data_IF_957298470374
#
_entry.id   IF_957298470374
#
_cell.length_a   1.000
_cell.length_b   1.000
_cell.length_c   1.000
_cell.angle_alpha   90.00
_cell.angle_beta   90.00
_cell.angle_gamma   90.00
#
_symmetry.space_group_name_H-M   'P 1'
#
loop_
_entity.id
_entity.type
_entity.pdbx_description
1 polymer ?
#
# COMPACT_ATOMS: atom_id res chain seq x y z
N UNK A 1 3.58 -0.48 -1.57
CA UNK A 1 3.78 -1.15 -1.18
C UNK A 1 3.16 -0.94 -0.50
N UNK A 2 2.74 -0.93 -0.88
CA UNK A 2 2.69 -0.60 0.43
C UNK A 2 1.45 -0.57 0.79
N UNK A 3 0.97 -1.79 0.62
CA UNK A 3 0.23 -2.24 1.28
C UNK A 3 0.24 -2.31 2.59
N UNK A 4 1.16 -1.75 2.92
CA UNK A 4 1.76 -1.62 4.05
C UNK A 4 1.36 -0.49 4.26
N UNK A 5 1.04 0.13 3.01
CA UNK A 5 0.31 1.90 3.34
C UNK A 5 -1.13 1.12 3.51
N UNK A 6 -1.90 -0.04 2.69
CA UNK A 6 -2.81 -0.70 3.30
C UNK A 6 -2.65 -1.19 4.26
N UNK A 7 -2.16 -1.87 4.82
CA UNK A 7 -2.48 -3.04 5.88
C UNK A 7 -2.21 -2.24 6.96
N UNK A 8 -0.62 -1.04 6.77
CA UNK A 8 -0.43 -0.35 7.81
C UNK A 8 -1.20 0.77 7.81
N UNK A 9 -1.95 0.97 6.48
CA UNK A 9 -3.04 2.05 6.56
C UNK A 9 -4.26 1.03 6.90
N UNK A 10 -4.14 -0.05 6.63
CA UNK A 10 -4.94 -0.79 7.62
C UNK A 10 -4.72 -1.59 8.74
N UNK A 11 -3.37 -1.42 9.00
CA UNK A 11 -3.11 -1.44 10.42
C UNK A 11 -3.16 0.12 10.93
N UNK A 12 -2.53 0.85 10.28
CA UNK A 12 -2.08 2.39 10.85
C UNK A 12 -3.39 2.91 10.58
N UNK A 13 -4.67 2.39 9.70
CA UNK A 13 -5.83 2.62 9.65
C UNK A 13 -6.53 1.92 10.90
N UNK A 14 -6.02 0.53 11.21
CA UNK A 14 -7.24 0.23 12.33
C UNK A 14 -6.22 1.16 13.47
N UNK A 15 -5.69 1.21 13.84
CA UNK A 15 -4.84 1.87 14.78
C UNK A 15 -5.12 3.40 14.44
N UNK A 16 -5.35 4.05 13.61
CA UNK A 16 -5.82 5.33 13.03
C UNK A 16 -7.39 5.11 13.14
N UNK A 17 -8.06 4.26 12.34
CA UNK A 17 -9.02 3.83 12.39
C UNK A 17 -9.84 3.41 14.00
N UNK A 18 -8.93 3.49 14.71
CA UNK A 18 -9.11 3.24 16.38
C UNK A 18 -9.09 4.37 16.98
N UNK A 19 -8.33 5.12 16.60
CA UNK A 19 -8.03 6.38 17.81
C UNK A 19 -9.33 7.29 17.25
N UNK A 20 -9.75 7.18 15.96
CA UNK A 20 -10.85 7.99 15.34
C UNK A 20 -11.86 6.97 15.60
N UNK A 21 -12.38 5.84 15.32
CA UNK A 21 -13.69 5.14 15.91
C UNK A 21 -14.01 5.37 16.94
N UNK A 22 -13.19 5.68 17.87
CA UNK A 22 -14.19 6.62 19.11
C UNK A 22 -14.67 7.69 18.83
N UNK A 23 -14.29 8.94 17.80
CA UNK A 23 -14.70 9.62 17.64
C UNK A 23 -15.61 10.03 16.94
N UNK A 24 -16.01 8.72 15.97
CA UNK A 24 -16.41 9.55 14.21
C UNK A 24 -17.63 8.99 14.27
N UNK A 25 -18.78 9.83 14.72
CA UNK A 25 -20.22 9.59 14.06
C UNK A 25 -20.35 9.69 12.84
N UNK A 26 -19.60 10.98 12.35
CA UNK A 26 -20.23 11.42 11.28
C UNK A 26 -18.76 10.87 9.90
N UNK A 27 -18.14 10.22 10.30
CA UNK A 27 -17.12 9.61 9.44
C UNK A 27 -17.55 9.22 8.31
N UNK A 28 -16.87 9.03 7.38
CA UNK A 28 -17.73 7.68 6.06
C UNK A 28 -17.90 6.29 6.79
N UNK A 29 -18.23 5.91 5.90
CA UNK A 29 -18.33 4.18 6.68
C UNK A 29 -16.63 3.49 6.24
N UNK A 30 -16.05 3.00 6.61
CA UNK A 30 -14.96 2.08 6.85
C UNK A 30 -15.49 1.19 5.39
N UNK A 31 -14.22 1.36 4.72
CA UNK A 31 -14.63 -0.18 4.03
C UNK A 31 -14.12 -1.42 4.06
N UNK A 32 -14.82 -2.57 4.22
CA UNK A 32 -15.08 -4.07 4.33
C UNK A 32 -14.13 -4.57 4.49
N UNK A 33 -13.40 -5.31 5.44
CA UNK A 33 -12.03 -5.59 5.60
C UNK A 33 -12.58 -7.34 5.36
N UNK A 34 -11.57 -8.55 4.28
CA UNK A 34 -12.04 -9.48 4.05
C UNK A 34 -11.14 -10.28 5.14
N UNK A 35 -10.17 -10.40 5.95
CA UNK A 35 -9.39 -10.57 6.61
C UNK A 35 -8.97 -10.02 7.72
N UNK A 36 -10.01 -9.84 9.06
CA UNK A 36 -9.67 -9.24 10.08
C UNK A 36 -8.55 -9.16 10.69
N UNK A 37 -7.85 -7.95 11.10
CA UNK A 37 -6.43 -7.93 12.04
C UNK A 37 -6.83 -7.39 12.95
N UNK A 38 -6.53 -7.93 14.54
CA UNK A 38 -6.68 -7.33 15.19
C UNK A 38 -5.72 -6.82 16.29
N UNK A 39 -5.32 -5.30 16.66
CA UNK A 39 -4.16 -5.35 17.31
C UNK A 39 -3.88 -6.36 18.39
N UNK A 40 -2.75 -5.74 19.13
CA UNK A 40 -2.61 -6.84 20.27
C UNK A 40 -3.59 -7.35 21.26
N UNK A 41 -3.78 -8.66 21.17
CA UNK A 41 -5.02 -8.91 22.45
C UNK A 41 -4.10 -9.15 23.54
N UNK A 42 -2.62 -8.86 23.70
CA UNK A 42 -2.14 -9.79 25.11
C UNK A 42 -3.27 -8.43 26.20
N UNK A 43 -3.36 -8.89 27.12
CA UNK A 43 -3.93 -8.09 28.01
C UNK A 43 -2.66 -7.44 29.40
N UNK A 44 -2.10 -6.69 28.80
CA UNK A 44 -0.87 -6.45 30.13
C UNK A 44 -1.23 -4.71 30.41
N UNK A 45 -0.86 -5.00 31.91
CA UNK A 45 -1.16 -3.59 32.72
C UNK A 45 -0.74 -1.97 31.79
N UNK A 46 0.23 -2.33 31.58
CA UNK A 46 1.47 -1.36 30.76
C UNK A 46 0.81 -0.86 29.81
N UNK A 47 -0.09 -1.74 29.22
CA UNK A 47 -0.63 -1.20 27.84
C UNK A 47 -2.21 -0.69 28.48
N UNK A 48 -3.08 -0.81 29.18
CA UNK A 48 -3.80 -0.56 29.94
C UNK A 48 -3.87 1.54 30.21
N UNK A 49 -2.67 0.80 30.80
CA UNK A 49 -2.45 2.36 31.65
C UNK A 49 -2.01 3.58 30.45
N UNK A 50 -1.29 3.14 29.54
CA UNK A 50 -0.70 3.65 28.22
C UNK A 50 -2.03 4.28 27.88
N UNK A 51 -3.01 3.23 27.35
CA UNK A 51 -4.38 3.50 26.67
C UNK A 51 -5.24 4.75 27.36
N UNK A 52 -5.23 4.54 28.82
CA UNK A 52 -5.92 5.29 29.58
C UNK A 52 -5.36 7.26 29.67
N UNK A 53 -4.51 6.71 28.98
CA UNK A 53 -3.62 8.17 28.88
C UNK A 53 -3.58 8.92 27.55
N UNK A 54 -4.72 7.98 26.42
CA UNK A 54 -4.36 8.32 25.09
C UNK A 54 -3.34 7.67 24.01
N UNK A 55 -2.06 7.08 24.34
CA UNK A 55 -1.18 6.19 23.79
C UNK A 55 -1.52 4.46 23.46
N UNK A 56 -1.63 4.18 22.33
CA UNK A 56 -1.52 3.24 22.00
C UNK A 56 -0.59 2.52 21.15
N UNK A 57 0.08 1.43 21.68
CA UNK A 57 1.76 1.21 20.76
C UNK A 57 1.09 0.38 20.29
N UNK A 58 1.70 -0.19 18.90
CA UNK A 58 1.68 -1.18 18.10
C UNK A 58 2.51 -1.59 17.69
N UNK A 59 3.10 -2.69 17.65
CA UNK A 59 4.26 -3.16 16.30
C UNK A 59 3.23 -4.65 15.44
N UNK A 60 3.79 -4.58 14.79
CA UNK A 60 4.01 -5.63 13.34
C UNK A 60 5.29 -5.99 13.39
N UNK A 61 4.96 -7.28 12.71
CA UNK A 61 6.27 -7.81 12.20
C UNK A 61 5.72 -8.87 11.09
N UNK A 62 5.93 -9.00 9.64
CA UNK A 62 5.89 -9.74 8.60
C UNK A 62 7.05 -9.99 8.09
N UNK A 63 6.81 -11.07 7.59
CA UNK A 63 7.94 -12.48 7.64
C UNK A 63 7.16 -13.08 6.25
N UNK A 64 8.36 -13.30 5.32
CA UNK A 64 7.47 -13.95 4.05
C UNK A 64 8.57 -14.50 3.23
N UNK A 65 8.46 -15.97 3.36
CA UNK A 65 9.70 -16.71 2.49
C UNK A 65 9.22 -17.12 0.60
N UNK A 66 9.73 -16.85 0.34
CA UNK A 66 9.88 -17.52 -1.02
C UNK A 66 10.27 -18.28 -1.70
N UNK A 67 9.60 -19.30 -2.35
CA UNK A 67 11.07 -20.25 -2.96
C UNK A 67 10.50 -19.61 -4.34
N UNK A 68 11.09 -19.47 -5.15
CA UNK A 68 11.09 -19.16 -6.70
C UNK A 68 11.62 -20.55 -7.62
N UNK A 69 10.98 -21.02 -8.88
CA UNK A 69 11.19 -22.10 -9.28
C UNK A 69 11.34 -21.92 -10.44
N UNK A 70 13.07 -22.07 -11.19
CA UNK A 70 12.96 -21.71 -12.62
C UNK A 70 12.79 -20.50 -13.10
N UNK A 71 13.44 -19.63 -12.21
CA UNK A 71 13.68 -18.09 -12.47
C UNK A 71 14.54 -17.86 -13.41
N UNK A 72 13.97 -16.44 -14.21
CA UNK A 72 15.78 -15.78 -14.63
C UNK A 72 17.42 -16.34 -14.13
N UNK A 73 17.04 -15.99 -13.12
CA UNK A 73 18.36 -15.78 -12.25
C UNK A 73 18.48 -17.36 -11.55
N UNK A 74 17.81 -18.12 -11.89
CA UNK A 74 18.12 -19.43 -11.02
C UNK A 74 16.68 -19.84 -10.22
N UNK A 75 16.98 -20.56 -9.35
CA UNK A 75 15.97 -21.06 -8.53
C UNK A 75 16.42 -20.70 -7.05
N UNK A 76 15.92 -21.04 -5.76
CA UNK A 76 15.97 -20.72 -4.62
C UNK A 76 15.43 -20.00 -3.15
N UNK A 77 15.37 -20.08 -2.26
CA UNK A 77 14.57 -19.04 -1.32
C UNK A 77 15.15 -17.71 -0.93
N UNK A 78 14.06 -17.13 -0.83
CA UNK A 78 14.50 -15.72 0.08
C UNK A 78 13.36 -15.05 0.80
N UNK A 79 14.11 -14.35 2.30
CA UNK A 79 13.24 -14.69 3.19
C UNK A 79 13.07 -12.91 3.16
N UNK A 80 12.26 -12.19 3.05
CA UNK A 80 12.15 -10.87 3.40
C UNK A 80 11.24 -10.21 5.02
N UNK A 81 11.86 -9.64 5.45
CA UNK A 81 11.53 -9.06 6.87
C UNK A 81 10.93 -7.49 7.52
N UNK A 82 9.65 -7.28 7.54
CA UNK A 82 9.21 -5.65 7.91
C UNK A 82 8.68 -5.50 9.34
N UNK A 83 9.25 -4.89 9.66
CA UNK A 83 9.15 -4.58 11.28
C UNK A 83 8.51 -3.30 11.73
N UNK A 84 6.96 -3.39 12.15
CA UNK A 84 6.88 -1.22 12.42
C UNK A 84 6.78 -1.51 13.81
N UNK A 85 7.29 -0.37 14.53
CA UNK A 85 7.18 -0.18 15.95
C UNK A 85 6.77 1.27 16.03
N UNK A 86 5.65 1.13 16.83
CA UNK A 86 5.21 2.90 16.89
C UNK A 86 3.71 2.99 18.03
N UNK A 87 3.58 4.05 18.16
CA UNK A 87 2.18 4.68 18.84
C UNK A 87 1.10 5.63 18.34
N UNK A 88 -0.18 5.37 18.20
CA UNK A 88 -0.93 6.19 17.95
C UNK A 88 -1.36 6.74 19.20
N UNK A 89 -1.22 8.45 19.40
CA UNK A 89 -1.21 9.26 20.40
C UNK A 89 -2.77 10.13 20.45
N UNK A 90 -3.79 10.21 21.24
CA UNK A 90 -4.85 11.02 21.04
C UNK A 90 -4.43 12.21 22.00
N UNK A 91 -3.70 13.02 21.22
CA UNK A 91 -3.62 14.50 22.33
C UNK A 91 -4.33 15.57 22.80
N UNK A 92 -5.47 15.05 22.61
CA UNK A 92 -6.96 15.61 23.39
C UNK A 92 -6.84 14.66 24.60
N UNK A 93 -6.44 13.76 24.63
CA UNK A 93 -6.63 12.99 25.97
C UNK A 93 -5.47 12.62 26.22
N UNK A 94 -4.17 12.85 25.95
CA UNK A 94 -2.73 13.27 26.91
C UNK A 94 -2.66 14.26 26.68
N UNK A 95 -2.69 15.46 26.00
CA UNK A 95 -2.16 16.47 26.25
C UNK A 95 -3.19 18.07 26.56
N UNK A 96 -4.51 17.51 26.06
CA UNK A 96 -5.62 18.45 25.83
C UNK A 96 -5.52 19.09 24.76
N UNK A 97 -4.99 18.74 23.54
CA UNK A 97 -5.14 19.38 22.16
C UNK A 97 -5.84 18.27 21.45
N UNK A 98 -6.84 18.41 20.83
CA UNK A 98 -7.88 17.68 20.16
C UNK A 98 -7.14 17.29 18.68
N UNK A 99 -6.53 16.53 18.61
CA UNK A 99 -6.12 15.66 17.40
C UNK A 99 -5.36 14.11 17.89
N UNK A 100 -4.49 13.55 16.66
CA UNK A 100 -4.19 12.53 16.44
C UNK A 100 -2.84 12.76 16.17
N UNK A 101 -1.63 12.13 16.88
CA UNK A 101 -0.08 11.78 16.90
C UNK A 101 -0.12 10.56 16.68
N UNK A 102 0.70 10.44 14.89
CA UNK A 102 1.12 9.04 14.56
C UNK A 102 2.31 8.91 14.73
N UNK A 103 3.43 8.06 15.91
CA UNK A 103 4.76 8.16 15.50
C UNK A 103 5.17 6.59 15.20
N UNK A 104 6.30 6.50 14.09
CA UNK A 104 6.26 5.12 13.32
C UNK A 104 7.66 4.73 13.27
N UNK A 105 8.65 4.15 13.36
CA UNK A 105 9.87 3.50 12.85
C UNK A 105 9.51 2.49 12.36
N UNK A 106 10.34 2.10 10.99
CA UNK A 106 10.52 1.03 10.51
C UNK A 106 11.24 0.45 10.16
N UNK A 107 11.55 -1.12 10.17
CA UNK A 107 12.98 -1.60 9.22
C UNK A 107 12.37 -2.74 8.66
N UNK A 108 13.06 -2.86 7.69
CA UNK A 108 13.16 -4.00 6.47
C UNK A 108 14.21 -4.71 6.36
N UNK A 109 14.52 -5.98 6.35
CA UNK A 109 16.03 -6.63 6.06
C UNK A 109 15.48 -7.57 5.45
N UNK A 110 16.38 -8.67 4.83
CA UNK A 110 16.33 -9.87 4.26
C UNK A 110 16.29 -9.80 2.50
N UNK A 111 15.88 -10.18 2.20
CA UNK A 111 15.73 -10.77 0.40
C UNK A 111 14.42 -11.18 -0.22
N UNK A 112 14.91 -10.92 -1.83
CA UNK A 112 14.04 -10.79 -2.39
C UNK A 112 13.60 -11.95 -3.39
N UNK A 113 12.69 -12.29 -3.53
CA UNK A 113 13.01 -13.63 -4.75
C UNK A 113 13.01 -12.50 -6.07
N UNK A 114 11.99 -11.82 -6.37
CA UNK A 114 12.13 -10.88 -7.52
C UNK A 114 13.70 -10.45 -7.95
N UNK A 115 14.50 -9.74 -6.83
CA UNK A 115 15.68 -9.27 -7.25
C UNK A 115 16.44 -10.49 -7.43
N UNK A 116 16.86 -11.80 -6.81
CA UNK A 116 17.37 -12.91 -6.54
C UNK A 116 17.26 -13.98 -7.92
N UNK A 117 16.12 -14.17 -8.29
CA UNK A 117 15.52 -15.14 -9.10
C UNK A 117 14.58 -14.51 -10.38
N UNK A 118 13.68 -14.18 -10.11
CA UNK A 118 12.76 -14.40 -10.74
C UNK A 118 12.88 -12.94 -12.20
N UNK A 119 13.55 -11.68 -11.40
CA UNK A 119 14.07 -11.06 -12.16
C UNK A 119 12.50 -9.78 -13.50
N UNK A 120 12.10 -10.05 -11.63
CA UNK A 120 10.34 -9.37 -12.68
C UNK A 120 10.07 -7.88 -11.47
N UNK A 121 9.48 -6.98 -12.18
CA UNK A 121 9.25 -5.64 -11.86
C UNK A 121 7.90 -5.74 -10.27
N UNK A 122 7.59 -6.76 -11.00
CA UNK A 122 6.59 -6.93 -9.50
C UNK A 122 6.87 -7.72 -8.42
N UNK A 123 7.22 -7.29 -7.27
CA UNK A 123 7.47 -8.23 -5.90
C UNK A 123 6.96 -9.38 -5.61
N UNK A 124 7.18 -10.43 -5.23
CA UNK A 124 6.70 -11.25 -5.05
C UNK A 124 6.61 -11.33 -3.36
N UNK A 125 7.50 -10.71 -2.78
CA UNK A 125 6.84 -10.31 -1.49
C UNK A 125 6.46 -8.33 -1.04
N UNK A 126 5.70 -8.43 -0.93
CA UNK A 126 5.19 -6.79 -0.87
C UNK A 126 6.37 -6.00 0.21
N UNK A 127 6.61 -6.67 1.52
CA UNK A 127 7.50 -5.87 2.30
C UNK A 127 8.73 -5.85 1.82
N UNK A 128 9.34 -5.39 0.78
CA UNK A 128 10.75 -5.61 0.75
C UNK A 128 11.52 -4.25 -0.30
N UNK A 129 11.72 -3.43 -0.09
CA UNK A 129 12.79 -2.02 -0.09
C UNK A 129 12.11 -0.90 0.36
N UNK A 130 12.31 -0.02 -0.55
CA UNK A 130 12.15 1.51 -0.05
C UNK A 130 13.09 1.38 1.30
N UNK A 131 14.33 1.59 0.70
CA UNK A 131 15.64 1.54 1.71
C UNK A 131 16.28 0.85 2.11
N UNK A 132 15.12 -0.47 2.76
CA UNK A 132 15.78 -1.99 3.04
C UNK A 132 16.55 -1.91 4.69
N UNK A 133 15.84 -0.84 5.06
CA UNK A 133 16.69 -0.33 6.77
C UNK A 133 15.89 0.29 7.50
N UNK A 134 16.23 0.71 8.81
CA UNK A 134 15.60 0.90 9.54
C UNK A 134 15.69 2.79 9.79
N UNK A 135 14.08 2.90 9.56
CA UNK A 135 14.19 4.52 9.19
C UNK A 135 13.09 5.22 10.13
N UNK A 136 12.65 6.28 10.29
CA UNK A 136 11.54 7.06 10.39
C UNK A 136 11.00 7.24 8.96
N UNK A 137 9.83 6.30 9.53
CA UNK A 137 8.22 6.04 8.96
C UNK A 137 7.45 6.92 9.02
N UNK A 138 7.17 7.89 9.97
CA UNK A 138 5.63 8.94 9.80
C UNK A 138 5.54 9.35 11.26
N UNK A 139 5.48 11.10 11.56
CA UNK A 139 5.58 11.67 12.37
C UNK A 139 4.15 12.60 11.98
N UNK A 140 3.13 12.58 12.52
CA UNK A 140 1.72 13.16 11.91
C UNK A 140 1.32 13.27 12.69
N UNK A 141 0.52 14.61 12.64
CA UNK A 141 -0.93 15.15 13.51
C UNK A 141 -1.88 15.61 12.69
N UNK A 142 -2.95 14.95 13.21
CA UNK A 142 -4.39 14.84 12.22
C UNK A 142 -5.35 15.59 12.91
N UNK A 143 -6.13 16.65 12.93
CA UNK A 143 -7.18 16.78 13.55
C UNK A 143 -8.58 17.29 12.41
N UNK A 144 -9.35 16.67 13.16
CA UNK A 144 -10.89 16.95 12.27
C UNK A 144 -11.92 18.32 13.35
N UNK A 145 -12.25 19.17 11.92
CA UNK A 145 -13.15 20.09 12.43
C UNK A 145 -14.13 19.84 11.58
N UNK A 146 -15.41 20.49 11.95
CA UNK A 146 -16.70 20.97 11.18
C UNK A 146 -17.32 19.82 11.40
N UNK A 147 -17.35 19.07 12.85
CA UNK A 147 -18.50 17.62 12.84
C UNK A 147 -17.49 16.46 11.84
N UNK A 148 -16.14 16.70 11.70
CA UNK A 148 -15.50 15.43 11.85
C UNK A 148 -15.13 15.67 10.10
N UNK A 149 -16.33 16.74 9.28
CA UNK A 149 -16.35 17.11 7.82
C UNK A 149 -15.19 17.13 6.95
N UNK A 150 -13.81 17.90 8.11
CA UNK A 150 -13.24 18.18 8.01
C UNK A 150 -11.53 17.88 8.27
N UNK A 151 -10.89 17.43 7.58
CA UNK A 151 -9.80 16.47 8.38
C UNK A 151 -8.51 16.82 7.79
N UNK A 152 -7.56 17.69 8.77
CA UNK A 152 -6.22 18.47 8.30
C UNK A 152 -5.31 17.48 8.70
N UNK A 153 -4.14 17.30 7.95
CA UNK A 153 -3.10 16.20 8.52
C UNK A 153 -1.61 17.06 8.07
N UNK A 154 -0.85 16.90 8.66
CA UNK A 154 0.34 17.44 8.47
C UNK A 154 1.46 16.73 9.04
N UNK A 155 3.06 16.94 8.28
CA UNK A 155 3.94 16.39 9.20
C UNK A 155 4.93 16.03 8.06
N UNK A 156 5.58 14.50 8.51
CA UNK A 156 6.73 13.64 7.52
C UNK A 156 5.85 12.75 7.79
N UNK A 157 5.33 11.74 6.46
CA UNK A 157 4.26 10.63 6.40
C UNK A 157 4.67 10.66 4.89
N UNK A 158 4.15 9.00 4.36
CA UNK A 158 4.18 9.03 2.70
C UNK A 158 2.86 9.26 2.78
N UNK A 159 2.58 9.87 1.37
CA UNK A 159 1.60 10.49 0.99
C UNK A 159 0.80 9.15 0.54
N UNK A 160 1.60 7.29 0.03
CA UNK A 160 0.46 6.79 0.13
C UNK A 160 -0.48 6.13 0.91
N UNK A 161 -0.19 6.81 2.48
CA UNK A 161 -0.79 6.49 3.55
C UNK A 161 -2.26 6.57 3.43
N UNK A 162 -2.59 8.10 2.71
CA UNK A 162 -4.07 8.36 2.29
C UNK A 162 -4.45 8.60 1.50
N UNK A 163 -3.89 8.50 0.19
CA UNK A 163 -3.76 8.44 -1.08
C UNK A 163 -4.37 7.09 -1.61
N UNK A 164 -4.81 6.48 -2.44
CA UNK A 164 -4.96 5.86 -3.49
C UNK A 164 -4.73 4.39 -2.79
N UNK A 165 -5.36 4.25 -2.11
CA UNK A 165 -5.36 2.59 -1.16
C UNK A 165 -6.87 2.53 -1.48
N UNK A 166 -7.14 1.01 -1.20
CA UNK A 166 -8.61 0.39 -1.50
C UNK A 166 -8.40 -0.96 -1.11
N UNK A 167 -9.43 -1.59 -0.12
CA UNK A 167 -9.45 -2.92 0.69
C UNK A 167 -9.22 -4.04 -0.10
N UNK A 168 -8.28 -4.65 0.17
CA UNK A 168 -8.47 -6.58 0.08
C UNK A 168 -7.09 -6.63 -0.58
N UNK A 169 -6.52 -5.64 -1.46
CA UNK A 169 -5.60 -5.72 -1.59
C UNK A 169 -3.84 -5.86 -1.00
N UNK A 170 -4.18 -6.11 0.41
CA UNK A 170 -3.08 -6.80 0.96
C UNK A 170 -3.78 -8.16 1.64
N UNK A 171 -4.38 -8.69 1.09
CA UNK A 171 -4.86 -10.08 0.96
C UNK A 171 -3.96 -10.81 -0.11
N UNK A 172 -2.92 -9.94 -0.41
CA UNK A 172 -1.90 -10.68 -1.65
C UNK A 172 -0.99 -10.06 -0.77
N UNK A 173 0.21 -11.43 -1.35
CA UNK A 173 1.85 -11.39 -1.27
C UNK A 173 2.55 -10.14 -2.14
N UNK A 174 2.29 -10.15 -3.45
CA UNK A 174 2.91 -9.90 -4.12
C UNK A 174 2.31 -7.61 -4.01
N UNK A 175 3.62 -7.07 -4.66
CA UNK A 175 3.37 -5.81 -4.33
C UNK A 175 2.31 -4.96 -5.58
N UNK A 176 2.31 -5.58 -6.64
CA UNK A 176 1.41 -5.45 -7.58
C UNK A 176 0.24 -4.88 -7.14
N UNK A 177 -0.01 -6.11 -5.97
CA UNK A 177 -1.95 -5.60 -5.32
C UNK A 177 -1.77 -5.05 -4.28
N UNK A 178 -0.73 -5.70 -3.40
CA UNK A 178 -0.50 -5.14 -2.04
C UNK A 178 0.49 -3.60 -2.24
N UNK A 179 0.30 -2.56 -1.85
CA UNK A 179 0.05 -1.35 -1.56
C UNK A 179 -0.47 -0.29 -2.62
N UNK A 180 0.27 0.52 -3.40
CA UNK A 180 -0.42 1.33 -4.02
C UNK A 180 -0.09 0.82 -6.17
N UNK A 181 -0.48 1.51 -6.89
CA UNK A 181 -0.19 0.64 -7.93
C UNK A 181 0.82 0.95 -8.50
N UNK A 182 1.51 0.09 -8.98
CA UNK A 182 3.06 0.55 -9.38
C UNK A 182 3.20 1.69 -10.33
N UNK A 183 2.68 1.88 -11.43
CA UNK A 183 2.54 2.87 -12.33
C UNK A 183 3.08 4.03 -11.71
N UNK A 184 2.09 4.68 -11.15
CA UNK A 184 2.23 5.87 -10.21
C UNK A 184 4.00 5.88 -9.46
N UNK A 185 4.09 4.95 -8.88
CA UNK A 185 4.76 4.60 -7.86
C UNK A 185 6.36 4.63 -8.96
N UNK A 186 6.40 4.05 -9.57
CA UNK A 186 7.66 3.94 -10.61
C UNK A 186 8.25 5.34 -11.46
N UNK A 187 6.72 5.66 -11.75
CA UNK A 187 6.31 6.81 -13.10
C UNK A 187 6.42 8.66 -12.48
N UNK A 188 7.06 8.81 -10.83
CA UNK A 188 6.72 9.94 -10.20
C UNK A 188 7.42 9.73 -9.19
N UNK A 189 6.66 11.21 -8.14
CA UNK A 189 7.77 11.18 -6.66
C UNK A 189 6.55 10.70 -5.94
N UNK A 190 5.60 9.62 -6.23
CA UNK A 190 4.60 8.82 -5.15
C UNK A 190 5.10 8.32 -4.41
N UNK A 191 5.89 8.25 -2.82
CA UNK A 191 5.87 7.80 -2.23
C UNK A 191 5.01 7.12 -1.38
N UNK A 192 5.65 6.16 -0.83
CA UNK A 192 4.81 4.42 -0.39
C UNK A 192 5.79 4.54 1.07
N UNK A 193 4.43 4.06 1.91
CA UNK A 193 5.52 3.23 3.02
C UNK A 193 6.36 2.32 2.97
N UNK A 194 7.74 2.59 3.78
CA UNK A 194 7.76 3.51 4.88
C UNK A 194 8.25 4.59 4.67
N UNK A 195 8.54 4.92 3.72
CA UNK A 195 9.43 6.21 3.39
C UNK A 195 8.99 7.28 3.64
N UNK A 196 8.85 8.24 4.41
CA UNK A 196 7.99 9.35 4.65
C UNK A 196 8.36 10.50 3.38
N UNK A 197 7.73 11.57 3.50
CA UNK A 197 7.93 12.77 3.11
C UNK A 197 7.35 13.77 3.57
N UNK A 198 7.99 14.99 3.89
CA UNK A 198 7.36 16.03 4.66
C UNK A 198 5.53 17.10 3.25
N UNK A 199 4.81 16.43 4.04
CA UNK A 199 3.67 17.20 3.78
C UNK A 199 2.25 17.89 4.78
N UNK A 200 1.19 18.27 3.65
CA UNK A 200 -0.09 18.32 4.06
C UNK A 200 -0.85 17.82 3.58
N UNK A 201 -2.17 17.21 4.70
CA UNK A 201 -3.54 17.03 3.44
C UNK A 201 -4.72 17.32 3.94
N UNK A 202 -5.39 17.57 3.13
CA UNK A 202 -6.76 18.46 3.34
C UNK A 202 -8.03 17.07 2.98
N UNK A 203 -8.52 16.66 3.65
CA UNK A 203 -9.75 15.72 3.48
C UNK A 203 -11.25 16.07 3.67
N UNK A 204 -12.10 16.71 3.46
CA UNK A 204 -13.65 16.91 3.00
C UNK A 204 -14.37 15.59 3.29
N UNK A 205 -15.31 14.99 3.62
CA UNK A 205 -15.95 13.91 4.28
C UNK A 205 -17.50 14.09 4.48
N UNK A 206 -18.33 13.32 3.84
CA UNK A 206 -19.57 13.94 3.64
C UNK A 206 -20.42 12.55 4.38
N UNK A 207 -21.50 12.75 5.39
CA UNK A 207 -21.88 11.96 6.09
C UNK A 207 -22.77 10.75 4.95
N UNK A 208 -22.72 10.88 3.56
CA UNK A 208 -23.03 10.37 2.64
C UNK A 208 -22.19 9.02 2.62
N UNK A 209 -21.24 9.68 2.66
CA UNK A 209 -20.58 8.73 1.89
C UNK A 209 -19.17 9.07 1.11
N UNK A 210 -19.60 10.19 0.52
CA UNK A 210 -18.57 11.18 -0.35
C UNK A 210 -17.55 11.33 0.44
N UNK A 211 -16.21 12.02 0.06
CA UNK A 211 -14.91 12.54 0.19
C UNK A 211 -14.16 13.32 -1.23
N UNK A 212 -13.40 14.33 -0.66
CA UNK A 212 -12.75 14.92 -2.06
C UNK A 212 -10.95 15.20 -0.65
N UNK A 213 -10.55 14.96 -1.38
CA UNK A 213 -8.99 15.61 -0.21
C UNK A 213 -8.25 16.17 -1.79
N UNK A 214 -7.30 16.29 -0.89
CA UNK A 214 -5.92 16.80 -2.20
C UNK A 214 -4.58 17.10 -0.80
N UNK A 215 -3.52 17.48 -1.21
CA UNK A 215 -2.58 17.58 -0.34
C UNK A 215 -1.51 18.53 -1.37
N UNK A 216 -0.08 18.60 -0.78
CA UNK A 216 0.74 18.88 -1.03
C UNK A 216 1.99 18.22 -0.14
N UNK A 217 3.18 17.45 -1.08
CA UNK A 217 4.24 16.71 -0.68
C UNK A 217 5.64 16.96 -1.20
N UNK A 218 6.42 17.23 -0.50
CA UNK A 218 7.46 17.24 -0.80
C UNK A 218 8.17 15.93 -1.85
N UNK A 219 9.02 16.02 -2.98
CA UNK A 219 10.01 15.05 -3.71
C UNK A 219 11.23 14.97 -3.41
N UNK A 220 11.56 14.26 -2.83
CA UNK A 220 13.08 14.05 -2.57
C UNK A 220 13.64 12.36 -2.52
N UNK A 221 14.35 11.99 -3.45
CA UNK A 221 14.06 11.05 -3.86
C UNK A 221 15.73 10.14 -2.92
N UNK A 222 16.48 11.24 -2.61
CA UNK A 222 17.19 11.14 -1.55
C UNK A 222 16.65 9.97 -0.28
N UNK A 223 15.82 10.48 0.02
CA UNK A 223 15.22 9.93 0.68
C UNK A 223 14.90 7.98 1.03
N UNK A 224 15.18 7.17 0.10
CA UNK A 224 15.05 6.24 -0.50
C UNK A 224 16.33 5.34 0.25
N UNK A 225 17.61 5.93 -0.29
CA UNK A 225 18.86 5.74 0.00
C UNK A 225 18.90 5.00 1.24
N UNK A 226 19.46 3.64 2.05
CA UNK A 226 19.65 2.85 3.04
C UNK A 226 20.61 3.55 3.93
N UNK A 227 21.16 4.75 3.66
CA UNK A 227 21.57 5.87 4.75
C UNK A 227 21.02 7.09 5.36
N UNK A 228 20.03 6.88 4.37
CA UNK A 228 19.20 8.04 4.91
C UNK A 228 17.38 7.69 5.66
N UNK A 229 17.86 6.63 6.30
CA UNK A 229 16.47 6.12 7.05
C UNK A 229 15.86 7.20 8.09
N UNK A 230 16.76 8.70 8.42
CA UNK A 230 16.12 9.46 9.56
C UNK A 230 16.59 11.02 8.96
N UNK A 231 16.40 10.81 7.18
CA UNK A 231 16.82 12.11 6.70
C UNK A 231 14.97 12.79 6.66
N UNK A 232 15.32 13.91 7.67
CA UNK A 232 14.22 15.08 7.36
C UNK A 232 14.52 16.19 6.49
N UNK A 233 16.05 15.84 6.72
CA UNK A 233 16.33 17.64 5.98
C UNK A 233 15.77 17.46 4.62
N UNK A 234 15.96 19.07 4.22
CA UNK A 234 14.92 19.29 2.32
C UNK A 234 16.12 19.31 1.54
N UNK A 235 17.57 19.10 1.48
CA UNK A 235 18.05 18.71 0.52
C UNK A 235 18.07 17.60 -0.67
N UNK A 236 18.08 17.64 -1.16
CA UNK A 236 18.03 16.44 -2.51
C UNK A 236 16.17 16.67 -3.15
N UNK A 237 15.80 18.33 -2.17
CA UNK A 237 14.18 17.58 -3.41
C UNK A 237 14.37 18.38 -4.24
N UNK A 238 13.92 17.83 -5.64
CA UNK A 238 13.73 17.67 -6.91
C UNK A 238 12.06 18.37 -7.33
N UNK A 239 11.23 18.72 -6.51
CA UNK A 239 9.83 19.26 -6.50
C UNK A 239 8.49 19.28 -5.59
N UNK A 240 7.60 19.22 -6.00
CA UNK A 240 5.82 19.06 -5.23
C UNK A 240 5.18 18.19 -6.02
N UNK A 241 4.66 17.33 -5.08
CA UNK A 241 3.40 16.34 -5.63
C UNK A 241 2.20 17.08 -5.05
N UNK A 242 1.08 17.26 -6.34
CA UNK A 242 0.22 17.49 -5.44
C UNK A 242 -0.89 16.23 -6.08
N UNK A 243 -1.14 15.50 -5.51
CA UNK A 243 -2.51 14.38 -5.40
C UNK A 243 -3.75 14.98 -4.89
N UNK A 244 -5.21 14.57 -5.99
CA UNK A 244 -6.36 14.81 -5.45
C UNK A 244 -7.41 13.91 -6.15
N UNK A 245 -8.35 13.43 -5.15
CA UNK A 245 -8.87 12.14 -5.18
C UNK A 245 -10.01 12.27 -4.51
N UNK A 246 -11.10 11.68 -5.41
CA UNK A 246 -12.86 12.02 -5.04
C UNK A 246 -12.74 10.70 -4.70
N UNK A 247 -14.25 10.20 -3.73
CA UNK A 247 -14.35 8.78 -3.50
C UNK A 247 -15.56 8.81 -3.20
N UNK A 248 -16.44 7.46 -2.72
CA UNK A 248 -17.53 7.03 -2.52
C UNK A 248 -17.91 5.77 -1.30
N UNK A 249 -17.32 5.86 -0.03
CA UNK A 249 -17.51 4.74 0.56
C UNK A 249 -18.85 4.23 0.88
N UNK A 250 -19.15 3.03 0.97
CA UNK A 250 -20.73 3.01 1.09
C UNK A 250 -20.34 1.56 2.12
N UNK A 251 -21.29 1.52 2.85
CA UNK A 251 -21.24 0.35 4.03
C UNK A 251 -20.67 0.76 5.08
N UNK A 252 -21.53 0.38 6.14
CA UNK A 252 -20.52 1.02 7.54
C UNK A 252 -20.50 -0.13 8.32
N UNK A 253 -20.88 -1.53 8.17
CA UNK A 253 -20.21 -2.73 8.84
C UNK A 253 -19.67 -3.54 7.93
N UNK A 254 -19.24 -5.00 8.41
CA UNK A 254 -18.36 -5.63 7.80
C UNK A 254 -19.63 -6.88 7.31
N UNK A 255 -20.75 -6.50 7.50
CA UNK A 255 -22.04 -7.23 7.28
C UNK A 255 -22.39 -6.88 5.94
N UNK A 256 -21.96 -5.33 5.50
CA UNK A 256 -23.40 -4.76 4.75
C UNK A 256 -22.75 -5.05 3.17
N UNK A 257 -23.10 -4.66 2.39
CA UNK A 257 -22.76 -5.09 1.11
C UNK A 257 -22.09 -3.86 0.68
N UNK A 258 -20.31 -3.57 1.14
CA UNK A 258 -19.83 -2.51 1.14
C UNK A 258 -18.96 -2.29 0.04
N UNK A 259 -18.64 -0.86 -0.28
CA UNK A 259 -18.03 -0.91 -1.56
C UNK A 259 -17.32 0.65 -1.05
N UNK A 260 -15.95 0.58 -1.77
CA UNK A 260 -15.13 2.03 -2.23
C UNK A 260 -14.86 2.14 -3.42
N UNK A 261 -15.05 3.65 -3.88
CA UNK A 261 -15.38 3.81 -5.39
C UNK A 261 -14.28 5.26 -5.57
N UNK A 262 -13.15 5.17 -6.57
CA UNK A 262 -12.66 6.89 -6.23
C UNK A 262 -11.76 6.98 -7.71
N UNK A 263 -11.59 7.93 -8.06
CA UNK A 263 -10.46 8.61 -9.26
C UNK A 263 -9.97 9.56 -8.29
N UNK A 264 -8.66 9.63 -8.76
CA UNK A 264 -7.64 9.94 -8.49
C UNK A 264 -6.38 10.88 -9.80
N UNK A 265 -6.35 11.93 -9.77
CA UNK A 265 -5.25 12.83 -10.55
C UNK A 265 -3.78 13.43 -9.42
N UNK A 266 -2.91 13.21 -9.89
CA UNK A 266 -1.88 13.64 -9.25
C UNK A 266 -0.79 14.78 -10.60
N UNK A 267 -0.10 15.79 -9.58
CA UNK A 267 0.81 16.37 -10.24
C UNK A 267 1.91 16.52 -9.86
N UNK A 268 2.98 16.35 -10.72
CA UNK A 268 4.44 15.96 -9.96
C UNK A 268 5.34 16.70 -10.74
N UNK A 269 5.98 18.37 -10.06
CA UNK A 269 6.53 19.33 -10.59
C UNK A 269 8.11 18.84 -10.70
N UNK A 270 8.20 17.86 -10.04
CA UNK A 270 9.88 17.28 -10.39
C UNK A 270 10.50 17.36 -12.00
N UNK A 271 11.35 17.18 -12.04
CA UNK A 271 11.70 17.44 -13.10
C UNK A 271 12.50 15.64 -13.19
N UNK A 272 12.09 15.34 -14.23
CA UNK A 272 12.86 13.69 -14.66
C UNK A 272 13.41 13.49 -16.28
N UNK A 273 14.34 12.89 -15.94
CA UNK A 273 14.84 12.18 -17.39
C UNK A 273 13.31 11.35 -18.28
N UNK A 274 13.75 11.78 -19.81
CA UNK A 274 13.19 11.43 -20.83
C UNK A 274 13.18 9.43 -20.62
N UNK A 275 12.71 8.97 -20.88
CA UNK A 275 13.00 7.41 -21.00
C UNK A 275 13.42 7.23 -22.43
N UNK A 276 12.78 8.20 -23.62
CA UNK A 276 13.40 8.01 -24.61
C UNK A 276 14.84 8.83 -25.39
N UNK A 277 15.12 9.07 -24.18
CA UNK A 277 16.56 9.97 -24.87
C UNK A 277 16.98 10.41 -23.69
N UNK A 278 17.67 9.46 -22.79
CA UNK A 278 17.77 10.13 -21.55
C UNK A 278 18.74 11.24 -21.22
N UNK A 279 19.60 11.51 -22.27
CA UNK A 279 20.24 12.33 -22.42
C UNK A 279 20.12 13.84 -22.58
N UNK A 280 18.53 14.05 -22.89
CA UNK A 280 18.58 14.95 -23.69
C UNK A 280 17.80 15.88 -22.17
N UNK A 281 17.53 17.01 -22.51
CA UNK A 281 16.44 17.84 -21.26
C UNK A 281 15.55 17.30 -20.70
N UNK A 282 15.66 17.22 -19.41
CA UNK A 282 14.80 16.61 -18.78
C UNK A 282 13.33 17.22 -18.72
N UNK A 283 12.17 16.53 -18.43
CA UNK A 283 10.94 16.83 -18.57
C UNK A 283 10.72 17.82 -16.91
N UNK A 284 9.72 18.99 -17.07
CA UNK A 284 10.04 19.57 -15.93
C UNK A 284 8.73 19.15 -14.76
N UNK A 285 8.09 17.98 -15.69
CA UNK A 285 6.71 17.78 -14.85
C UNK A 285 5.96 16.44 -15.39
N UNK A 286 5.98 16.23 -14.26
CA UNK A 286 5.01 14.29 -14.69
C UNK A 286 3.52 14.49 -14.00
N UNK A 287 2.46 13.15 -14.35
CA UNK A 287 0.83 13.32 -14.11
C UNK A 287 0.86 12.13 -14.28
N UNK A 288 -0.09 12.07 -13.68
CA UNK A 288 -0.92 10.49 -13.61
C UNK A 288 -2.23 10.74 -13.12
N UNK A 289 -2.86 9.31 -13.31
CA UNK A 289 -4.28 9.08 -12.49
C UNK A 289 -4.34 7.85 -12.46
N UNK A 290 -5.51 7.67 -11.63
CA UNK A 290 -5.96 6.15 -11.10
C UNK A 290 -7.66 6.32 -10.97
N UNK A 291 -8.14 4.81 -11.23
CA UNK A 291 -9.93 4.41 -10.80
C UNK A 291 -9.51 3.24 -10.53
N UNK A 292 -9.82 2.91 -8.71
CA UNK A 292 -9.90 2.28 -8.03
C UNK A 292 -11.70 1.98 -7.57
N UNK A 293 -11.56 0.67 -7.28
CA UNK A 293 -12.93 0.28 -7.16
C UNK A 293 -13.10 -1.33 -6.09
N UNK A 294 -13.99 -1.45 -5.38
CA UNK A 294 -14.02 -2.92 -4.47
C UNK A 294 -15.38 -2.47 -3.68
N UNK A 295 -16.15 -4.10 -4.24
CA UNK A 295 -17.26 -4.16 -3.88
C UNK A 295 -17.68 -5.78 -3.33
N UNK A 296 -18.38 -5.45 -1.76
CA UNK A 296 -18.38 -7.06 -1.91
C UNK A 296 -19.85 -7.40 -2.75
N UNK A 297 -19.45 -7.98 -3.09
CA UNK A 297 -20.51 -8.86 -4.36
C UNK A 297 -21.05 -9.97 -4.36
N UNK A 298 -21.28 -10.56 -2.94
CA UNK A 298 -22.28 -12.08 -2.70
C UNK A 298 -21.74 -12.37 -1.00
N UNK A 299 -23.07 -12.75 -0.30
CA UNK A 299 -22.69 -13.05 0.77
C UNK A 299 -23.51 -14.37 0.87
N UNK A 300 -23.67 -15.41 2.17
CA UNK A 300 -23.88 -16.39 1.56
C UNK A 300 -25.35 -16.45 2.85
N UNK A 301 -25.32 -15.25 3.44
CA UNK A 301 -26.74 -15.08 4.14
C UNK A 301 -26.66 -13.85 4.72
N UNK A 302 -28.05 -13.30 4.77
CA UNK A 302 -27.80 -11.92 5.24
C UNK A 302 -26.76 -11.18 6.19
N UNK A 303 -27.08 -11.39 7.71
CA UNK A 303 -26.49 -11.46 8.49
C UNK A 303 -24.93 -11.75 8.81
N UNK A 304 -24.05 -11.61 8.19
CA UNK A 304 -22.59 -12.56 8.11
C UNK A 304 -21.77 -11.64 7.40
N UNK A 305 -20.31 -11.80 8.34
CA UNK A 305 -19.50 -10.99 7.54
C UNK A 305 -18.75 -11.99 6.64
N UNK A 306 -19.57 -13.67 5.98
CA UNK A 306 -18.51 -14.32 5.10
C UNK A 306 -19.02 -13.87 3.78
N UNK A 307 -18.16 -13.75 2.77
CA UNK A 307 -18.90 -13.40 1.52
C UNK A 307 -17.78 -12.95 0.78
N UNK A 308 -18.05 -12.89 -0.81
CA UNK A 308 -17.25 -12.83 -1.61
C UNK A 308 -17.01 -11.25 -1.89
N UNK A 309 -15.39 -10.06 -2.34
CA UNK A 309 -15.61 -9.18 -2.24
C UNK A 309 -14.71 -9.27 -3.94
N UNK A 310 -14.74 -8.21 -4.79
CA UNK A 310 -14.12 -7.80 -5.58
C UNK A 310 -13.30 -6.59 -5.93
N UNK A 311 -12.30 -6.65 -6.54
CA UNK A 311 -11.87 -5.33 -6.72
C UNK A 311 -11.39 -4.78 -8.55
N UNK A 312 -11.01 -3.70 -8.61
CA UNK A 312 -10.20 -3.65 -9.92
C UNK A 312 -9.44 -1.99 -9.65
N UNK A 313 -8.47 -2.02 -10.24
CA UNK A 313 -7.55 -0.73 -10.20
C UNK A 313 -6.96 -0.83 -11.62
N UNK A 314 -6.70 0.53 -12.12
CA UNK A 314 -6.21 0.63 -13.38
C UNK A 314 -5.52 2.30 -13.02
N UNK A 315 -4.56 2.47 -13.76
CA UNK A 315 -4.10 3.50 -13.73
C UNK A 315 -3.55 4.11 -14.71
N UNK A 316 -2.80 5.29 -14.90
CA UNK A 316 -1.87 5.59 -16.51
C UNK A 316 -1.22 6.72 -15.29
N UNK A 317 0.19 6.56 -16.20
CA UNK A 317 1.17 7.47 -15.66
C UNK A 317 1.83 8.10 -16.60
N UNK A 318 2.82 8.89 -16.70
CA UNK A 318 3.01 9.66 -17.97
C UNK A 318 4.70 8.98 -18.49
N UNK A 319 4.02 8.64 -19.78
CA UNK A 319 5.11 7.60 -20.91
C UNK A 319 5.84 8.01 -21.08
N UNK A 320 6.71 9.76 -20.86
CA UNK A 320 7.59 10.28 -21.58
C UNK A 320 8.69 10.17 -20.27
N UNK A 321 8.70 10.10 -18.73
CA UNK A 321 8.80 10.27 -17.93
C UNK A 321 9.51 9.01 -17.17
N UNK A 322 8.45 7.70 -17.01
CA UNK A 322 8.16 6.43 -16.40
C UNK A 322 8.48 5.70 -17.29
N UNK A 323 8.75 4.48 -16.85
CA UNK A 323 8.54 2.99 -17.67
C UNK A 323 7.70 2.53 -17.22
N UNK A 324 6.57 2.69 -16.94
CA UNK A 324 5.13 1.80 -16.64
C UNK A 324 4.65 3.08 -17.47
N UNK A 325 3.54 2.69 -18.37
CA UNK A 325 2.39 3.49 -18.69
C UNK A 325 0.98 3.19 -17.84
N UNK A 326 1.08 2.16 -17.60
CA UNK A 326 -0.34 1.56 -17.35
C UNK A 326 -0.37 0.42 -16.24
N UNK A 327 -0.59 0.09 -15.58
CA UNK A 327 -0.53 -0.46 -14.46
C UNK A 327 -2.24 -1.23 -14.29
N UNK A 328 -2.70 -2.48 -13.85
CA UNK A 328 -4.21 -2.95 -13.64
C UNK A 328 -3.96 -3.80 -12.67
N UNK A 329 -5.12 -3.66 -11.67
CA UNK A 329 -4.90 -4.93 -11.03
C UNK A 329 -6.29 -5.03 -10.42
N UNK A 330 -6.73 -6.77 -10.93
CA UNK A 330 -8.44 -7.82 -10.75
C UNK A 330 -8.03 -8.53 -9.67
N UNK A 331 -8.94 -8.57 -8.72
CA UNK A 331 -8.96 -9.81 -7.33
C UNK A 331 -9.85 -10.05 -7.32
N UNK A 332 -10.26 -11.34 -6.96
CA UNK A 332 -11.60 -11.17 -5.64
C UNK A 332 -10.75 -11.81 -4.53
N UNK A 333 -11.92 -11.47 -2.98
CA UNK A 333 -11.45 -12.06 -1.66
C UNK A 333 -12.82 -13.04 -1.34
N UNK A 334 -12.40 -14.30 -0.81
CA UNK A 334 -14.13 -14.63 -0.53
C UNK A 334 -13.58 -14.88 1.23
N UNK A 335 -14.22 -14.04 1.77
CA UNK A 335 -14.03 -14.71 3.22
C UNK A 335 -15.38 -15.12 4.17
N UNK A 336 -14.47 -16.02 4.34
CA UNK A 336 -14.78 -16.93 5.57
C UNK A 336 -15.38 -18.73 4.43
N UNK A 337 -14.78 -18.67 3.20
CA UNK A 337 -15.14 -19.92 2.99
C UNK A 337 -15.61 -21.33 3.32
N UNK A 338 -15.25 -21.49 4.60
CA UNK A 338 -15.15 -22.58 5.77
C UNK A 338 -16.00 -21.58 6.76
N UNK A 339 -17.30 -21.90 7.01
CA UNK A 339 -18.19 -21.43 8.10
C UNK A 339 -17.88 -21.22 9.21
N UNK A 340 -16.77 -22.05 9.38
CA UNK A 340 -16.03 -22.36 10.84
C UNK A 340 -14.83 -21.33 11.00
N UNK A 341 -14.74 -21.12 9.87
CA UNK A 341 -13.15 -19.86 10.11
C UNK A 341 -14.13 -18.43 9.35
N UNK A 342 -14.35 -17.80 9.74
CA UNK A 342 -14.78 -16.68 9.31
C UNK A 342 -13.95 -15.91 9.01
N UNK A 343 -12.98 -15.92 9.77
CA UNK A 343 -11.78 -14.64 9.43
C UNK A 343 -11.01 -14.75 8.19
N UNK A 344 -11.02 -16.12 7.88
CA UNK A 344 -10.12 -16.60 6.98
C UNK A 344 -10.42 -16.51 5.22
N UNK A 345 -9.60 -16.14 4.75
CA UNK A 345 -9.81 -15.37 3.02
C UNK A 345 -9.01 -15.94 2.04
N UNK A 346 -9.66 -17.04 1.22
CA UNK A 346 -9.57 -16.98 -0.11
C UNK A 346 -9.25 -16.38 -1.02
N UNK A 347 -8.20 -15.58 -2.20
CA UNK A 347 -8.09 -14.49 -2.72
C UNK A 347 -7.10 -14.99 -4.26
N UNK A 348 -8.26 -14.42 -5.04
CA UNK A 348 -7.39 -15.10 -6.37
C UNK A 348 -7.49 -13.33 -7.11
N UNK A 349 -6.04 -13.27 -7.28
CA UNK A 349 -5.10 -11.79 -7.76
C UNK A 349 -5.18 -11.37 -9.25
N UNK A 350 -4.82 -10.94 -10.12
CA UNK A 350 -3.69 -10.87 -11.51
C UNK A 350 -3.68 -9.29 -11.67
N UNK A 351 -2.02 -9.43 -11.69
CA UNK A 351 -1.64 -7.61 -12.19
C UNK A 351 -0.69 -7.84 -13.52
N UNK A 352 -0.86 -6.63 -13.62
CA UNK A 352 -0.56 -6.38 -15.37
C UNK A 352 0.01 -4.67 -15.41
N UNK A 353 0.85 -4.94 -15.57
CA UNK A 353 1.87 -3.85 -16.08
C UNK A 353 2.62 -3.48 -17.81
N UNK A 354 1.94 -2.12 -18.13
CA UNK A 354 2.62 -2.33 -19.06
C UNK A 354 3.22 -1.48 -19.76
N UNK A 355 4.28 -1.55 -19.99
CA UNK A 355 5.88 -0.84 -20.29
C UNK A 355 5.54 0.56 -21.38
N UNK A 356 6.63 1.53 -21.12
CA UNK A 356 5.66 3.04 -22.23
C UNK A 356 6.74 2.31 -23.79
N UNK A 357 5.85 2.66 -24.45
CA UNK A 357 6.31 2.46 -25.50
C UNK A 357 6.87 3.23 -26.27
N UNK A 358 7.01 4.51 -25.36
CA UNK A 358 8.62 5.22 -25.74
C UNK A 358 9.70 4.53 -25.47
N UNK A 359 9.48 4.42 -23.87
CA UNK A 359 11.27 3.48 -23.60
C UNK A 359 11.36 2.07 -24.85
N UNK A 360 10.00 1.37 -24.79
CA UNK A 360 10.20 0.15 -26.03
C UNK A 360 11.26 0.83 -27.43
N UNK A 361 10.63 2.00 -27.79
CA UNK A 361 11.21 2.69 -29.15
C UNK A 361 12.58 2.82 -29.30
N UNK A 362 12.95 3.53 -27.69
CA UNK A 362 14.49 3.58 -27.11
C UNK A 362 15.25 2.04 -27.58
N UNK A 363 14.82 1.76 -26.68
CA UNK A 363 15.41 0.52 -26.91
C UNK A 363 15.83 -0.90 -28.15
N UNK A 364 14.68 -0.05 -28.79
CA UNK A 364 15.02 -0.65 -30.20
C UNK A 364 15.77 -0.11 -31.40
N UNK A 365 15.70 0.92 -30.88
CA UNK A 365 16.79 2.06 -31.84
C UNK A 365 18.31 1.61 -30.93
N UNK A 366 18.61 1.27 -30.02
CA UNK A 366 19.59 1.06 -29.06
C UNK A 366 20.18 -0.21 -28.96
N UNK A 367 18.98 -0.76 -29.71
CA UNK A 367 20.04 -2.46 -29.79
C UNK A 367 19.63 -3.23 -28.22
N UNK A 368 19.03 -2.84 -27.36
CA UNK A 368 18.34 -3.42 -26.05
C UNK A 368 17.30 -4.45 -25.89
N UNK A 369 17.17 -5.33 -24.96
CA UNK A 369 15.82 -6.07 -25.10
C UNK A 369 14.46 -5.23 -24.92
N UNK A 370 13.98 -5.22 -25.27
CA UNK A 370 12.32 -4.50 -25.33
C UNK A 370 11.49 -5.03 -24.13
N UNK A 371 11.15 -3.99 -23.15
CA UNK A 371 10.33 -4.06 -22.53
C UNK A 371 8.79 -3.96 -22.93
N UNK A 372 7.95 -4.80 -22.81
CA UNK A 372 6.32 -4.99 -23.37
C UNK A 372 5.79 -4.75 -22.24
N UNK A 373 5.47 -5.99 -21.52
CA UNK A 373 4.33 -6.16 -20.62
C UNK A 373 4.97 -7.33 -19.46
N UNK A 374 4.38 -7.22 -18.28
CA UNK A 374 4.53 -8.20 -17.17
C UNK A 374 3.27 -8.29 -16.78
N UNK A 375 2.93 -10.08 -16.29
CA UNK A 375 1.46 -10.03 -15.49
C UNK A 375 2.62 -11.07 -14.32
N UNK A 376 0.87 -10.81 -13.43
CA UNK A 376 1.27 -11.95 -12.57
C UNK A 376 -0.05 -12.26 -12.05
N UNK A 377 -0.17 -13.33 -11.79
CA UNK A 377 -1.29 -14.22 -10.93
C UNK A 377 -1.06 -14.58 -9.68
N UNK A 378 -1.66 -14.64 -8.58
CA UNK A 378 -1.39 -15.07 -7.50
C UNK A 378 -2.72 -15.91 -7.08
N UNK A 379 -2.98 -17.06 -5.86
CA UNK A 379 -3.34 -17.57 -5.44
C UNK A 379 -3.28 -17.61 -4.09
N UNK A 380 -3.92 -17.58 -2.90
CA UNK A 380 -3.82 -17.72 -1.65
C UNK A 380 -4.74 -17.79 -0.60
N UNK A 381 -3.86 -18.45 0.57
CA UNK A 381 -5.46 -18.40 1.19
C UNK A 381 -4.39 -18.46 3.12
N UNK A 382 -5.38 -17.00 3.46
CA UNK A 382 -5.08 -16.16 4.68
C UNK A 382 -5.70 -16.73 5.25
N UNK A 383 -4.81 -17.66 6.29
CA UNK A 383 -5.52 -18.05 8.01
C UNK A 383 -5.73 -17.15 9.05
N UNK A 384 -6.72 -16.58 9.38
CA UNK A 384 -6.64 -16.15 10.76
C UNK A 384 -6.47 -16.95 11.99
N UNK A 385 -5.16 -17.25 12.15
CA UNK A 385 -4.83 -18.17 12.77
C UNK A 385 -5.36 -17.81 14.69
N UNK A 386 -4.97 -16.71 14.61
CA UNK A 386 -5.68 -15.86 16.37
C UNK A 386 -5.61 -14.42 16.11
N UNK A 387 -6.26 -13.99 16.80
CA UNK A 387 -6.81 -12.52 16.52
C UNK A 387 -5.58 -11.85 16.14
N UNK A 388 -4.34 -11.99 16.54
CA UNK A 388 -3.12 -11.16 16.40
C UNK A 388 -2.32 -11.56 15.24
N UNK A 389 -2.83 -13.02 14.72
CA UNK A 389 -1.64 -14.08 13.66
C UNK A 389 -2.50 -14.66 12.59
N UNK A 390 -1.43 -13.82 11.30
CA UNK A 390 -2.49 -14.42 9.94
C UNK A 390 -1.00 -15.40 9.24
N UNK A 391 -1.38 -16.35 8.63
CA UNK A 391 -0.59 -16.88 8.09
C UNK A 391 -1.11 -17.47 6.73
N UNK A 392 -0.49 -16.74 5.51
CA UNK A 392 -0.61 -16.78 4.22
C UNK A 392 0.47 -17.89 3.40
N UNK A 393 -0.27 -19.12 3.25
CA UNK A 393 0.22 -19.11 1.90
C UNK A 393 0.28 -19.03 0.29
N UNK A 394 0.55 -19.02 -0.44
CA UNK A 394 0.72 -18.42 -1.80
C UNK A 394 1.43 -18.97 -2.72
N UNK A 395 0.77 -18.70 -4.34
CA UNK A 395 1.37 -19.23 -5.34
C UNK A 395 1.38 -18.35 -5.87
N UNK A 396 2.27 -18.10 -6.54
CA UNK A 396 2.12 -16.68 -8.31
C UNK A 396 2.75 -17.17 -9.03
N UNK A 397 2.33 -16.97 -10.25
CA UNK A 397 3.32 -17.15 -11.36
C UNK A 397 3.24 -16.12 -12.53
N UNK A 398 4.23 -15.69 -12.56
CA UNK A 398 5.08 -14.46 -13.52
C UNK A 398 5.34 -15.23 -14.48
N UNK A 399 4.50 -13.97 -15.46
CA UNK A 399 4.74 -14.08 -17.06
C UNK A 399 5.48 -12.89 -17.46
N UNK A 400 6.58 -13.12 -18.54
CA UNK A 400 7.33 -12.62 -19.28
C UNK A 400 8.18 -11.33 -17.94
N UNK A 401 8.87 -11.64 -17.48
CA UNK A 401 9.32 -10.84 -16.54
C UNK A 401 10.32 -9.48 -16.47
N UNK A 402 9.71 -8.39 -16.04
CA UNK A 402 10.44 -7.51 -16.13
C UNK A 402 9.55 -6.92 -17.63
N UNK A 403 9.03 -7.63 -18.51
CA UNK A 403 8.22 -7.33 -19.99
C UNK A 403 9.04 -7.92 -20.79
N UNK A 404 10.36 -8.57 -20.24
CA UNK A 404 11.08 -9.22 -21.31
C UNK A 404 10.69 -10.90 -22.08
N UNK A 405 11.05 -10.51 -23.07
CA UNK A 405 10.23 -11.72 -23.55
C UNK A 405 11.18 -13.17 -23.34
N UNK A 406 12.75 -12.97 -23.35
CA UNK A 406 13.47 -13.81 -23.11
C UNK A 406 13.66 -14.06 -21.74
N UNK A 407 12.87 -13.58 -21.00
CA UNK A 407 12.98 -14.42 -19.44
C UNK A 407 11.70 -15.05 -19.64
N UNK A 408 12.34 -16.48 -18.83
CA UNK A 408 11.29 -17.49 -18.37
C UNK A 408 10.71 -16.85 -17.48
N UNK A 409 9.26 -17.50 -17.72
CA UNK A 409 8.70 -17.45 -16.45
C UNK A 409 8.67 -18.17 -15.26
N UNK A 410 7.92 -17.83 -14.48
CA UNK A 410 8.39 -18.82 -13.75
C UNK A 410 7.34 -18.33 -12.49
N UNK A 411 7.21 -19.53 -11.18
CA UNK A 411 6.41 -20.22 -10.35
C UNK A 411 7.19 -19.58 -9.33
N UNK A 412 6.70 -19.10 -7.74
CA UNK A 412 7.07 -18.65 -6.95
C UNK A 412 5.86 -19.13 -5.66
N UNK A 413 6.29 -19.82 -4.47
CA UNK A 413 5.35 -20.31 -3.43
C UNK A 413 5.88 -19.58 -1.96
N UNK A 414 4.97 -18.90 -1.40
CA UNK A 414 5.25 -18.25 -0.40
C UNK A 414 4.55 -18.54 0.39
N UNK A 415 5.47 -18.23 1.91
CA UNK A 415 4.73 -18.50 3.08
C UNK A 415 4.95 -16.84 3.75
N UNK A 416 3.61 -16.16 4.13
CA UNK A 416 4.12 -14.82 4.71
C UNK A 416 3.22 -14.79 6.39
N UNK A 417 3.84 -14.87 6.98
CA UNK A 417 3.32 -14.27 8.50
C UNK A 417 2.91 -13.11 8.95
N UNK A 418 2.01 -12.42 8.89
CA UNK A 418 1.77 -11.20 10.00
C UNK A 418 1.56 -11.23 10.94
N UNK A 419 2.38 -10.74 12.02
CA UNK A 419 1.69 -10.55 13.56
C UNK A 419 1.60 -9.33 14.23
N UNK A 420 0.64 -8.75 14.19
CA UNK A 420 -0.02 -7.57 14.93
C UNK A 420 0.19 -7.69 16.88
N UNK A 421 1.18 -6.87 17.52
CA UNK A 421 0.98 -7.01 18.99
C UNK A 421 0.83 -6.06 19.69
#
# INVERSE_FOLDING_TARGET
>A
MRAPALLLTALGLTVAAHARAADDAAAPAKPVDTVKQVPWSVDLPARHWLQDRGITPNXRVVVATSHADGGYAGSGLATATHVDVGAVIDTGKALGLDGTLRVVLSDRFGQAAHDRYTGSYIQNQAFWGQGQNLRLNEVSWERSLLDRRLSLKGGFFSMGNDFGGLPYVCNFNNNGQCGHPLGPIYSSGWLDNPTGQWGLRVKWSDPAGWYAQTGVFDVNPSRKQSNNGFKVALDGNTGLFFPVELGYVXGRSPRDYGGTYKVGYYWDTSNAARVDAPXARKVSHRSGSYVQLAQRVWKPEADTVRGISAFAIGTQADARTGPLRYSWELGVSWRGPLSAREDDALSLGWTRLDFSSRLGDYQRRTGAPVQTREQMIELNYGMQVTPWLIVRPAAQYVSRPSGLSERPDAWVFTLQAQATL
#
